data_IF_160423086511
#
_entry.id   IF_160423086511
#
_cell.length_a   1.000
_cell.length_b   1.000
_cell.length_c   1.000
_cell.angle_alpha   90.00
_cell.angle_beta   90.00
_cell.angle_gamma   90.00
#
_symmetry.space_group_name_H-M   'P 1'
#
loop_
_entity.id
_entity.type
_entity.pdbx_description
1 polymer ?
#
# COMPACT_ATOMS: atom_id res chain seq x y z
N UNK A 1 -62.66 1.85 29.88
CA UNK A 1 -62.87 1.89 28.05
C UNK A 1 -62.98 0.01 28.28
N UNK A 2 -63.72 -0.02 27.03
CA UNK A 2 -63.90 -1.55 26.34
C UNK A 2 -62.77 -1.54 26.19
N UNK A 3 -61.78 -3.06 26.12
CA UNK A 3 -60.34 -3.13 25.68
C UNK A 3 -60.66 -3.48 24.46
N UNK A 4 -60.13 -3.09 23.54
CA UNK A 4 -60.11 -3.72 21.97
C UNK A 4 -59.22 -5.21 21.55
N UNK A 5 -59.84 -6.42 21.45
CA UNK A 5 -59.19 -7.49 21.27
C UNK A 5 -57.79 -7.50 20.46
N UNK A 6 -57.21 -8.55 20.16
CA UNK A 6 -55.97 -8.43 20.09
C UNK A 6 -55.86 -8.50 18.02
N UNK A 7 -56.83 -9.72 17.75
CA UNK A 7 -57.33 -9.97 16.67
C UNK A 7 -57.07 -8.73 15.82
N UNK A 8 -58.23 -7.56 16.37
CA UNK A 8 -58.52 -6.57 16.02
C UNK A 8 -57.39 -5.10 15.74
N UNK A 9 -56.44 -5.27 16.77
CA UNK A 9 -55.33 -4.61 16.88
C UNK A 9 -54.21 -4.81 15.67
N UNK A 10 -54.03 -6.52 15.78
CA UNK A 10 -53.36 -6.73 14.71
C UNK A 10 -53.60 -6.23 13.00
N UNK A 11 -55.02 -6.32 13.08
CA UNK A 11 -55.87 -5.89 11.95
C UNK A 11 -55.27 -5.04 10.96
N UNK A 12 -55.45 -3.66 11.81
CA UNK A 12 -54.58 -2.21 11.60
C UNK A 12 -53.15 -2.02 10.66
N UNK A 13 -52.38 -3.23 11.06
CA UNK A 13 -51.10 -2.95 10.67
C UNK A 13 -50.74 -3.87 8.77
N UNK A 14 -51.84 -4.65 9.23
CA UNK A 14 -52.12 -5.58 7.96
C UNK A 14 -52.71 -4.77 6.85
N UNK A 15 -53.70 -3.84 7.33
CA UNK A 15 -54.30 -2.63 6.30
C UNK A 15 -54.15 -1.75 6.16
N UNK A 16 -52.44 -1.21 6.78
CA UNK A 16 -51.78 -0.22 6.81
C UNK A 16 -52.31 0.96 7.12
N UNK A 17 -53.56 0.61 8.13
CA UNK A 17 -54.33 2.02 9.06
C UNK A 17 -53.13 2.47 10.39
N UNK A 18 -52.92 3.75 10.52
CA UNK A 18 -52.02 4.01 11.43
C UNK A 18 -52.87 3.79 13.27
N UNK A 19 -52.49 3.13 13.93
CA UNK A 19 -53.49 3.10 15.28
C UNK A 19 -52.98 3.90 15.45
N UNK A 20 -53.71 4.84 16.58
CA UNK A 20 -53.65 6.24 17.82
C UNK A 20 -52.75 5.86 18.92
N UNK A 21 -51.82 6.68 19.56
CA UNK A 21 -51.11 6.38 20.75
C UNK A 21 -51.53 4.74 21.71
N UNK A 22 -52.86 5.61 21.64
CA UNK A 22 -53.46 5.31 23.46
C UNK A 22 -53.56 3.42 22.47
N UNK A 23 -53.83 3.34 21.27
CA UNK A 23 -53.78 1.27 20.68
C UNK A 23 -52.95 1.16 20.84
N UNK A 24 -51.34 1.62 20.04
CA UNK A 24 -50.35 1.33 20.15
C UNK A 24 -49.64 0.62 21.53
N UNK A 25 -49.66 1.88 22.83
CA UNK A 25 -49.60 1.33 24.64
C UNK A 25 -50.35 -0.33 24.57
N UNK A 26 -51.99 -0.16 24.14
CA UNK A 26 -52.74 -1.21 24.59
C UNK A 26 -52.38 -2.67 23.98
N UNK A 27 -51.37 -2.56 22.95
CA UNK A 27 -50.70 -3.59 21.75
C UNK A 27 -49.82 -4.19 22.77
N UNK A 28 -48.90 -3.04 23.18
CA UNK A 28 -47.65 -3.57 23.36
C UNK A 28 -47.58 -4.15 25.53
N UNK A 29 -49.16 -3.58 26.09
CA UNK A 29 -49.25 -4.09 27.37
C UNK A 29 -49.78 -5.36 27.43
N UNK A 30 -50.83 -5.79 25.85
CA UNK A 30 -51.41 -7.16 25.62
C UNK A 30 -49.80 -8.18 24.97
N UNK A 31 -49.19 -7.63 24.21
CA UNK A 31 -47.86 -8.33 23.85
C UNK A 31 -47.07 -9.03 24.98
N UNK A 32 -46.68 -8.39 26.29
CA UNK A 32 -45.86 -8.37 26.60
C UNK A 32 -46.54 -9.33 27.93
N UNK A 33 -47.75 -9.13 28.40
CA UNK A 33 -48.69 -10.11 29.33
C UNK A 33 -48.80 -8.69 30.93
N UNK A 34 -48.25 -7.91 30.54
CA UNK A 34 -48.24 -7.10 31.55
C UNK A 34 -49.22 -6.73 32.13
N UNK A 35 -50.43 -7.10 32.31
CA UNK A 35 -51.95 -7.24 32.53
C UNK A 35 -52.33 -6.09 33.54
N UNK A 36 -51.84 -6.17 34.21
CA UNK A 36 -52.24 -5.38 36.01
C UNK A 36 -51.18 -4.47 36.59
N UNK A 37 -50.12 -3.97 35.43
CA UNK A 37 -48.83 -3.01 36.32
C UNK A 37 -48.71 -2.35 35.29
N UNK A 38 -49.15 -2.19 33.87
CA UNK A 38 -48.23 -1.15 32.92
C UNK A 38 -46.35 -1.32 32.59
N UNK A 39 -46.49 -0.69 31.68
CA UNK A 39 -44.87 -0.27 31.36
C UNK A 39 -44.36 0.67 32.19
N UNK A 40 -44.81 1.37 33.03
CA UNK A 40 -44.21 2.71 33.75
C UNK A 40 -44.77 1.98 35.11
N UNK A 41 -45.30 0.55 35.91
CA UNK A 41 -45.12 0.19 36.98
C UNK A 41 -43.94 -0.62 37.37
N UNK A 42 -43.70 -0.92 36.24
CA UNK A 42 -42.15 -1.98 35.64
C UNK A 42 -41.29 -1.39 36.11
N UNK A 43 -40.96 0.13 34.93
CA UNK A 43 -39.59 1.01 35.50
C UNK A 43 -39.21 1.52 36.94
N UNK A 44 -40.65 2.14 37.22
CA UNK A 44 -40.26 2.12 39.05
C UNK A 44 -39.72 1.36 39.81
N UNK A 45 -40.33 0.10 39.73
CA UNK A 45 -39.30 -1.18 40.44
C UNK A 45 -38.05 -1.28 40.49
N UNK A 46 -37.44 -1.07 39.60
CA UNK A 46 -35.83 -0.80 39.01
C UNK A 46 -34.96 -0.21 39.92
N UNK A 47 -34.82 -0.61 40.68
CA UNK A 47 -34.00 0.03 41.36
C UNK A 47 -32.35 0.01 40.32
N UNK A 48 -31.66 0.85 40.82
CA UNK A 48 -30.06 0.80 40.15
C UNK A 48 -29.32 -0.36 39.84
N UNK A 49 -29.22 -0.94 40.74
CA UNK A 49 -29.03 -2.58 40.56
C UNK A 49 -29.48 -3.79 39.45
N UNK A 50 -30.79 -3.38 39.31
CA UNK A 50 -31.59 -4.30 38.61
C UNK A 50 -31.81 -3.67 36.72
N UNK A 51 -31.05 -2.90 36.49
CA UNK A 51 -31.33 -2.37 35.14
C UNK A 51 -31.45 -3.48 34.37
N UNK A 52 -32.64 -4.00 33.52
CA UNK A 52 -32.83 -5.06 32.40
C UNK A 52 -32.14 -5.36 31.36
N UNK A 53 -31.19 -6.21 31.01
CA UNK A 53 -30.10 -6.32 30.15
C UNK A 53 -30.57 -6.34 28.69
N UNK A 54 -32.07 -5.95 28.10
CA UNK A 54 -32.47 -6.00 27.29
C UNK A 54 -32.83 -4.44 26.68
N UNK A 55 -32.52 -2.99 27.98
CA UNK A 55 -32.66 -1.80 27.63
C UNK A 55 -31.00 -1.58 27.00
N UNK A 56 -30.69 -1.78 25.81
CA UNK A 56 -29.28 -1.53 25.10
C UNK A 56 -29.56 -0.34 25.04
N UNK A 57 -28.93 0.57 25.84
CA UNK A 57 -29.01 1.86 26.44
C UNK A 57 -28.51 2.25 24.30
N UNK A 58 -28.78 3.56 24.65
CA UNK A 58 -27.95 4.59 22.88
C UNK A 58 -26.41 4.13 23.60
N UNK A 59 -25.84 4.13 24.60
CA UNK A 59 -24.68 4.17 25.00
C UNK A 59 -24.19 2.79 24.69
N UNK A 60 -24.57 1.43 25.01
CA UNK A 60 -24.29 0.62 24.77
C UNK A 60 -24.42 -0.22 23.18
N UNK A 61 -25.00 0.87 22.50
CA UNK A 61 -25.12 0.67 20.97
C UNK A 61 -24.25 1.41 20.41
N UNK A 62 -23.77 2.48 21.18
CA UNK A 62 -22.77 3.25 20.69
C UNK A 62 -21.42 2.47 20.56
N UNK A 63 -21.29 2.10 21.63
CA UNK A 63 -19.88 1.22 22.54
C UNK A 63 -19.68 -0.09 21.28
N UNK A 64 -20.95 -0.80 21.06
CA UNK A 64 -20.59 -2.27 19.90
C UNK A 64 -20.01 -1.56 18.84
N UNK A 65 -20.96 -0.29 18.26
CA UNK A 65 -20.21 0.18 17.00
C UNK A 65 -18.50 0.63 16.90
N UNK A 66 -18.64 1.39 18.07
CA UNK A 66 -17.13 2.02 17.97
C UNK A 66 -15.88 0.75 18.31
N UNK A 67 -16.40 -0.70 19.02
CA UNK A 67 -15.63 -1.47 19.13
C UNK A 67 -15.59 -3.12 18.43
N UNK A 68 -16.66 -2.28 16.95
CA UNK A 68 -16.42 -3.01 15.99
C UNK A 68 -15.39 -2.77 14.91
N UNK A 69 -15.07 -1.99 14.86
CA UNK A 69 -14.03 -1.34 14.00
C UNK A 69 -12.86 -1.33 14.36
N UNK A 70 -12.41 -1.69 16.10
CA UNK A 70 -11.07 -2.11 16.80
C UNK A 70 -10.02 -2.69 15.61
N UNK A 71 -8.68 -2.09 15.27
CA UNK A 71 -8.00 -2.68 14.38
C UNK A 71 -8.28 -2.09 12.79
N UNK A 72 -9.40 -1.44 12.88
CA UNK A 72 -9.47 -1.02 11.16
C UNK A 72 -8.27 0.06 11.14
N UNK A 73 -8.04 -0.51 10.18
CA UNK A 73 -6.55 0.84 9.25
C UNK A 73 -7.32 1.58 8.15
N UNK A 74 -7.19 3.28 8.29
CA UNK A 74 -7.94 4.06 7.38
C UNK A 74 -6.99 4.99 7.02
N UNK A 75 -6.89 5.62 6.23
CA UNK A 75 -6.47 7.27 5.94
C UNK A 75 -6.86 7.95 6.35
N UNK A 76 -6.56 9.14 6.74
CA UNK A 76 -6.63 10.79 7.21
C UNK A 76 -6.18 11.54 6.71
N UNK A 77 -7.06 12.76 6.04
CA UNK A 77 -6.68 13.79 5.71
C UNK A 77 -6.12 14.48 6.88
N UNK A 78 -5.69 14.11 7.84
CA UNK A 78 -5.38 15.42 9.00
C UNK A 78 -3.52 14.62 9.40
N UNK A 79 -3.04 15.87 10.28
CA UNK A 79 -1.40 15.20 10.55
C UNK A 79 -1.54 14.75 11.59
N UNK A 80 -2.52 14.86 12.26
CA UNK A 80 -2.09 13.90 13.76
C UNK A 80 -3.42 13.10 14.04
N UNK A 81 -3.61 11.86 14.41
CA UNK A 81 -4.16 11.04 14.56
C UNK A 81 -5.73 11.82 15.72
N UNK A 82 -6.74 11.61 15.19
CA UNK A 82 -8.20 11.59 15.75
C UNK A 82 -7.98 11.14 17.18
N UNK A 83 -9.05 11.95 17.85
CA UNK A 83 -9.52 10.42 19.75
C UNK A 83 -9.81 9.52 18.43
N UNK A 84 -9.50 8.42 19.81
CA UNK A 84 -9.64 7.06 19.38
C UNK A 84 -9.23 6.14 18.47
N UNK A 85 -8.23 6.94 17.97
CA UNK A 85 -6.98 6.65 16.42
C UNK A 85 -5.74 7.08 17.18
N UNK A 86 -5.20 5.93 16.24
CA UNK A 86 -3.53 5.97 16.69
C UNK A 86 -2.93 5.89 15.37
N UNK A 87 -1.92 6.93 15.12
CA UNK A 87 -1.20 6.42 14.02
C UNK A 87 -0.27 5.27 14.00
N UNK A 88 -0.12 4.48 12.74
CA UNK A 88 0.26 3.82 11.93
C UNK A 88 1.90 4.17 11.66
N UNK A 89 2.53 4.00 13.29
CA UNK A 89 4.24 4.91 13.36
C UNK A 89 5.11 3.65 13.60
N UNK A 90 4.68 2.53 13.90
CA UNK A 90 5.41 1.25 14.04
C UNK A 90 5.97 1.40 16.07
N UNK A 91 5.19 2.47 16.54
CA UNK A 91 5.85 2.34 18.11
C UNK A 91 5.28 1.32 18.84
N UNK A 92 5.83 0.63 19.91
CA UNK A 92 4.88 -0.17 20.59
C UNK A 92 4.26 0.74 21.51
N UNK A 93 3.16 -0.24 21.70
CA UNK A 93 2.13 0.03 22.74
C UNK A 93 2.10 -0.46 24.10
N UNK A 94 2.06 0.15 25.14
CA UNK A 94 2.05 -1.07 26.57
C UNK A 94 0.79 -1.38 26.47
N UNK A 95 0.73 -2.58 27.11
CA UNK A 95 -0.27 -3.01 27.78
C UNK A 95 -0.39 -2.66 29.48
N UNK A 96 -1.47 -1.84 29.80
CA UNK A 96 -1.41 -1.43 31.29
C UNK A 96 -2.61 -2.62 31.58
N UNK A 97 -2.12 -3.31 32.51
CA UNK A 97 -2.47 -4.71 33.20
C UNK A 97 -4.17 -4.11 34.05
N UNK A 98 -4.53 -3.58 33.26
CA UNK A 98 -6.14 -3.35 33.66
C UNK A 98 -7.09 -3.95 32.48
N UNK A 99 -7.80 -4.49 32.56
CA UNK A 99 -8.93 -5.15 31.44
C UNK A 99 -9.31 -4.42 30.48
N UNK A 100 -9.50 -3.54 30.78
CA UNK A 100 -10.56 -2.00 31.12
C UNK A 100 -9.78 -0.90 29.79
N UNK A 101 -8.07 -1.35 29.25
CA UNK A 101 -7.61 -0.22 28.67
C UNK A 101 -7.69 -0.49 26.90
N UNK A 102 -8.16 0.50 26.93
CA UNK A 102 -8.20 0.67 25.49
C UNK A 102 -7.39 0.07 24.87
N UNK A 103 -6.01 -0.36 24.62
CA UNK A 103 -5.22 -0.99 23.99
C UNK A 103 -5.41 -2.55 24.30
N UNK A 104 -5.64 -3.01 24.66
CA UNK A 104 -6.24 -4.18 25.25
C UNK A 104 -6.82 -5.28 24.21
N UNK A 105 -7.94 -4.14 24.08
CA UNK A 105 -8.69 -4.76 22.74
C UNK A 105 -8.18 -4.70 21.33
N UNK A 106 -7.15 -3.58 21.61
CA UNK A 106 -6.77 -4.17 19.98
C UNK A 106 -5.30 -4.48 19.87
N UNK A 107 -5.11 -5.30 21.18
CA UNK A 107 -3.91 -6.51 21.24
C UNK A 107 -4.61 -7.63 20.75
N UNK A 108 -6.09 -8.13 21.69
CA UNK A 108 -7.03 -8.84 21.33
C UNK A 108 -7.05 -9.25 19.57
N UNK A 109 -6.78 -8.16 19.07
CA UNK A 109 -7.37 -7.87 17.39
C UNK A 109 -6.18 -8.54 16.88
N UNK A 110 -4.57 -7.45 17.17
CA UNK A 110 -3.60 -7.68 16.22
C UNK A 110 -2.81 -8.19 16.63
N UNK A 111 -2.35 -8.57 18.10
CA UNK A 111 -1.48 -9.07 18.86
C UNK A 111 -0.06 -8.98 18.68
N UNK A 112 0.91 -9.39 18.11
CA UNK A 112 2.19 -8.87 17.78
C UNK A 112 2.62 -8.82 16.24
N UNK A 113 1.40 -9.19 15.51
CA UNK A 113 1.92 -9.46 13.95
C UNK A 113 2.33 -8.46 13.74
N UNK A 114 3.07 -6.92 14.16
CA UNK A 114 3.65 -6.08 13.36
C UNK A 114 4.92 -5.90 14.59
N UNK A 115 5.69 -6.35 15.47
CA UNK A 115 6.40 -7.20 16.60
C UNK A 115 5.98 -6.79 18.16
N UNK A 116 6.89 -7.91 18.88
CA UNK A 116 6.37 -7.61 20.32
C UNK A 116 6.84 -6.76 21.08
N UNK A 117 6.50 -5.50 20.48
CA UNK A 117 7.14 -3.90 21.58
C UNK A 117 8.32 -4.50 22.35
N UNK A 118 8.56 -4.11 23.21
CA UNK A 118 9.86 -4.14 24.08
C UNK A 118 10.07 -5.56 24.61
N UNK A 119 9.60 -6.89 24.02
CA UNK A 119 10.10 -8.04 24.03
C UNK A 119 9.64 -8.38 25.93
N UNK A 120 8.95 -7.77 26.68
CA UNK A 120 8.70 -8.51 27.94
C UNK A 120 7.52 -8.98 28.14
N UNK A 121 6.58 -9.43 26.61
CA UNK A 121 5.05 -9.65 26.67
C UNK A 121 3.72 -8.63 27.15
N UNK A 122 4.24 -7.37 27.42
CA UNK A 122 3.18 -6.33 28.13
C UNK A 122 3.60 -5.45 27.00
N UNK A 123 3.54 -5.45 25.70
CA UNK A 123 3.43 -4.61 24.67
C UNK A 123 3.66 -5.05 23.27
N UNK A 124 2.82 -4.56 22.39
CA UNK A 124 3.07 -5.18 20.94
C UNK A 124 3.24 -3.55 19.82
N UNK A 125 3.83 -3.62 18.81
CA UNK A 125 4.15 -2.70 17.97
C UNK A 125 2.72 -2.39 17.00
N UNK A 126 2.67 -1.22 17.00
CA UNK A 126 1.01 -1.24 15.76
C UNK A 126 2.23 -1.09 13.92
N UNK A 127 0.84 -1.14 13.15
CA UNK A 127 1.71 -1.19 11.79
C UNK A 127 2.85 0.21 11.96
N UNK A 128 3.75 0.05 10.68
CA UNK A 128 4.22 1.45 10.30
C UNK A 128 4.53 1.33 8.85
N UNK A 129 2.67 2.26 8.47
CA UNK A 129 2.70 2.56 6.96
C UNK A 129 3.08 3.78 6.54
N UNK A 130 3.95 4.48 6.97
CA UNK A 130 4.85 5.66 6.64
C UNK A 130 5.44 5.50 5.55
N UNK A 131 5.22 6.44 4.19
CA UNK A 131 5.63 5.96 2.79
C UNK A 131 5.52 4.46 2.39
N UNK A 132 4.42 3.96 2.73
CA UNK A 132 4.00 2.24 2.49
C UNK A 132 3.35 2.48 1.40
N UNK A 133 3.09 1.40 0.56
CA UNK A 133 1.83 1.51 -0.53
C UNK A 133 1.45 0.09 0.30
N UNK A 134 -0.05 0.16 0.76
CA UNK A 134 -0.46 -0.78 0.95
C UNK A 134 -0.80 -1.97 0.11
N UNK A 135 -0.98 -2.95 0.30
CA UNK A 135 -1.53 -4.24 -0.92
C UNK A 135 -2.76 -5.03 0.02
N UNK A 136 -3.91 -5.56 -0.74
CA UNK A 136 -4.27 -7.05 -0.17
C UNK A 136 -3.64 -8.08 0.30
N UNK A 137 -3.93 -8.58 1.68
CA UNK A 137 -2.96 -9.93 1.77
C UNK A 137 -3.29 -10.78 1.27
N UNK A 138 -2.79 -11.45 0.43
CA UNK A 138 -3.10 -12.99 -0.27
C UNK A 138 -2.86 -14.11 0.81
N UNK A 139 -4.11 -14.58 1.17
CA UNK A 139 -4.79 -15.91 2.14
C UNK A 139 -5.19 -16.89 1.02
N UNK A 140 -4.91 -17.06 -0.20
CA UNK A 140 -5.39 -18.14 -0.70
C UNK A 140 -4.59 -19.48 -0.63
N UNK A 141 -5.18 -20.61 -0.60
CA UNK A 141 -4.46 -22.17 -0.92
C UNK A 141 -3.55 -22.19 -1.89
N UNK A 142 -3.92 -21.61 -2.80
CA UNK A 142 -2.94 -21.99 -4.17
C UNK A 142 -2.33 -20.82 -4.16
N UNK A 143 -2.08 -19.83 -3.04
CA UNK A 143 -0.91 -18.36 -3.26
C UNK A 143 0.68 -18.64 -3.72
N UNK A 144 0.77 -17.99 -4.62
CA UNK A 144 2.31 -18.09 -5.18
C UNK A 144 3.62 -17.53 -4.39
N UNK A 145 3.19 -16.97 -3.54
CA UNK A 145 4.50 -16.24 -2.98
C UNK A 145 4.21 -16.96 -1.27
N UNK A 146 5.26 -17.72 -0.88
CA UNK A 146 4.85 -17.99 0.63
C UNK A 146 6.14 -17.02 1.16
N UNK A 147 6.78 -16.06 0.86
CA UNK A 147 6.89 -14.86 1.65
C UNK A 147 5.99 -13.58 2.00
N UNK A 148 5.02 -13.22 1.47
CA UNK A 148 3.96 -12.58 1.58
C UNK A 148 2.91 -13.13 2.96
N UNK A 149 3.51 -13.19 3.83
CA UNK A 149 2.73 -13.33 5.07
C UNK A 149 2.27 -12.01 5.40
N UNK A 150 1.24 -12.66 5.81
CA UNK A 150 0.35 -11.02 6.94
C UNK A 150 1.32 -10.22 7.66
N UNK A 151 0.84 -9.12 7.28
CA UNK A 151 1.66 -7.68 7.64
C UNK A 151 3.32 -7.52 7.31
N UNK A 152 3.77 -8.74 6.71
CA UNK A 152 5.13 -8.39 5.56
C UNK A 152 5.33 -7.36 4.89
N UNK A 153 6.56 -6.61 4.75
CA UNK A 153 6.89 -5.69 4.30
C UNK A 153 8.04 -6.67 2.89
N UNK A 154 7.45 -5.84 1.56
CA UNK A 154 8.03 -6.31 0.83
C UNK A 154 8.83 -5.16 0.12
N UNK A 155 9.96 -5.29 -0.12
CA UNK A 155 10.75 -4.49 -0.98
C UNK A 155 10.63 -4.02 -2.62
N UNK A 156 10.67 -3.09 -2.73
CA UNK A 156 10.55 -2.22 -4.03
C UNK A 156 11.04 -3.27 -5.68
N UNK A 157 10.75 -3.93 -6.60
CA UNK A 157 11.51 -4.46 -7.42
C UNK A 157 10.53 -4.28 -8.97
N UNK A 158 11.49 -4.28 -9.91
CA UNK A 158 11.34 -3.99 -11.42
C UNK A 158 11.43 -5.66 -11.93
N UNK A 159 10.63 -6.29 -12.82
CA UNK A 159 10.43 -7.16 -13.15
C UNK A 159 11.90 -7.51 -13.96
N UNK A 160 12.70 -8.39 -14.26
CA UNK A 160 13.81 -8.70 -15.12
C UNK A 160 13.39 -8.10 -16.71
N UNK A 161 13.80 -7.44 -17.78
CA UNK A 161 13.26 -7.31 -19.45
C UNK A 161 14.87 -7.40 -19.77
N UNK A 162 14.83 -6.86 -21.13
CA UNK A 162 15.56 -6.63 -22.12
C UNK A 162 15.23 -5.33 -23.11
N UNK A 163 15.85 -4.74 -23.72
CA UNK A 163 16.10 -3.66 -24.67
C UNK A 163 16.56 -4.14 -25.82
N UNK A 164 16.10 -4.27 -26.77
CA UNK A 164 16.47 -4.79 -28.29
C UNK A 164 17.00 -3.17 -28.95
N UNK A 165 18.33 -2.61 -29.33
CA UNK A 165 18.28 -1.84 -29.97
C UNK A 165 18.28 -2.06 -31.48
N UNK A 166 17.36 -1.07 -32.33
CA UNK A 166 16.59 -1.24 -33.94
C UNK A 166 18.02 -0.97 -34.32
N UNK A 167 19.25 -1.04 -33.94
CA UNK A 167 20.56 0.00 -34.49
C UNK A 167 20.46 1.66 -34.67
N UNK A 168 21.83 1.98 -34.72
CA UNK A 168 21.85 3.09 -34.97
C UNK A 168 23.08 3.11 -36.18
N UNK A 169 23.65 4.26 -36.66
CA UNK A 169 24.39 4.21 -37.77
C UNK A 169 25.71 5.20 -37.11
N UNK A 170 26.70 4.78 -37.31
CA UNK A 170 28.50 5.36 -37.00
C UNK A 170 28.51 5.80 -38.34
N UNK A 171 28.95 7.21 -38.27
CA UNK A 171 29.31 7.89 -39.59
C UNK A 171 30.98 8.14 -39.32
N UNK A 172 32.16 7.57 -39.76
CA UNK A 172 33.39 7.71 -39.68
C UNK A 172 33.77 8.78 -40.18
N UNK A 173 33.58 10.13 -39.89
CA UNK A 173 33.55 11.47 -40.17
C UNK A 173 35.63 11.54 -39.91
N UNK A 174 36.17 10.92 -40.54
CA UNK A 174 37.29 11.59 -40.54
C UNK A 174 38.54 10.89 -40.01
N UNK A 175 38.97 9.74 -40.12
CA UNK A 175 39.96 8.93 -39.39
C UNK A 175 41.40 9.27 -40.00
N UNK A 176 42.73 9.78 -39.53
CA UNK A 176 43.74 10.16 -39.92
C UNK A 176 44.84 8.74 -40.73
N UNK A 177 45.06 8.57 -41.54
CA UNK A 177 46.34 7.69 -42.41
C UNK A 177 47.94 8.12 -41.77
N UNK A 178 47.94 7.90 -40.96
CA UNK A 178 49.68 8.18 -40.80
C UNK A 178 50.86 7.03 -41.44
N UNK A 179 51.36 7.25 -42.71
CA UNK A 179 52.11 6.23 -42.81
C UNK A 179 53.65 7.24 -42.83
N UNK A 180 53.92 7.09 -41.65
CA UNK A 180 55.63 7.36 -41.24
C UNK A 180 56.50 6.34 -42.50
N UNK A 181 56.81 7.40 -43.44
CA UNK A 181 57.53 7.00 -44.34
C UNK A 181 58.99 7.29 -44.00
N UNK A 182 59.55 6.37 -43.53
CA UNK A 182 60.85 6.04 -43.13
C UNK A 182 62.24 6.18 -44.38
N UNK A 183 61.87 7.87 -45.20
CA UNK A 183 63.34 8.11 -45.95
C UNK A 183 64.62 7.70 -45.56
N UNK A 184 64.92 6.83 -45.33
CA UNK A 184 66.42 6.05 -45.12
C UNK A 184 66.93 6.90 -46.42
N UNK A 185 67.42 8.20 -46.29
CA UNK A 185 68.68 8.62 -47.49
C UNK A 185 69.86 7.58 -46.90
N UNK A 186 70.07 6.24 -47.44
CA UNK A 186 70.98 5.51 -47.90
C UNK A 186 71.39 4.71 -48.98
N UNK A 187 71.27 5.23 -49.87
CA UNK A 187 71.58 4.94 -51.50
C UNK A 187 73.04 4.91 -51.57
N UNK A 188 73.52 3.74 -50.60
CA UNK A 188 75.04 3.50 -51.38
C UNK A 188 75.12 2.89 -52.96
N UNK A 189 74.32 3.30 -53.87
CA UNK A 189 74.26 2.93 -55.01
C UNK A 189 75.65 3.82 -55.86
N UNK A 190 76.34 3.56 -56.08
CA UNK A 190 77.41 3.29 -57.24
C UNK A 190 76.44 4.11 -58.53
N UNK A 191 76.58 5.44 -59.16
CA UNK A 191 76.11 6.31 -59.97
C UNK A 191 76.81 5.54 -61.29
N UNK A 192 76.36 4.39 -61.99
CA UNK A 192 76.89 4.25 -63.18
C UNK A 192 75.63 4.74 -63.94
N UNK A 193 75.99 5.72 -64.92
CA UNK A 193 75.01 6.10 -65.72
C UNK A 193 74.69 5.41 -66.83
N UNK A 194 73.30 5.09 -66.94
CA UNK A 194 73.13 4.20 -68.27
C UNK A 194 71.82 5.19 -68.63
N UNK A 195 71.30 4.91 -70.09
CA UNK A 195 70.37 5.94 -70.62
C UNK A 195 69.37 5.15 -70.60
N UNK A 196 68.47 5.39 -69.75
CA UNK A 196 67.01 3.98 -69.72
C UNK A 196 66.59 4.57 -68.46
N UNK A 197 66.55 5.86 -67.76
CA UNK A 197 65.11 6.05 -66.84
C UNK A 197 63.88 6.06 -67.30
N UNK A 198 63.49 5.18 -66.09
CA UNK A 198 61.34 5.81 -65.73
C UNK A 198 60.85 4.67 -66.42
N UNK A 199 60.32 3.19 -65.75
CA UNK A 199 58.74 3.28 -65.55
C UNK A 199 58.61 2.58 -64.41
N UNK A 200 57.92 4.05 -63.43
CA UNK A 200 57.73 3.57 -62.29
C UNK A 200 56.74 2.60 -62.36
N UNK A 201 56.48 1.15 -62.14
CA UNK A 201 55.24 0.46 -62.55
C UNK A 201 54.71 0.18 -60.67
N UNK A 202 53.94 0.58 -60.20
CA UNK A 202 52.79 0.75 -59.22
C UNK A 202 53.91 -0.25 -57.90
N UNK A 203 53.60 0.21 -57.20
CA UNK A 203 53.72 -0.27 -55.78
C UNK A 203 52.49 -0.27 -55.07
N UNK A 204 51.39 -1.26 -55.18
CA UNK A 204 50.56 -1.97 -54.42
C UNK A 204 51.02 -1.92 -53.05
N UNK A 205 51.24 -1.29 -52.04
CA UNK A 205 51.14 -1.50 -50.59
C UNK A 205 49.32 -1.88 -50.62
N UNK A 206 49.55 -2.93 -50.09
CA UNK A 206 48.87 -3.75 -49.37
C UNK A 206 49.13 -3.76 -47.76
N UNK A 207 48.93 -2.39 -47.22
CA UNK A 207 49.05 -2.36 -46.02
C UNK A 207 47.85 -2.97 -44.95
N UNK A 208 48.20 -3.71 -44.37
CA UNK A 208 46.77 -4.28 -43.63
C UNK A 208 46.49 -3.58 -42.37
N UNK A 209 45.66 -2.30 -42.11
CA UNK A 209 45.81 -0.76 -41.63
C UNK A 209 44.93 -1.75 -40.53
N UNK A 210 45.44 -1.48 -39.09
CA UNK A 210 44.47 -1.84 -38.18
C UNK A 210 43.65 -0.84 -37.67
N UNK A 211 42.36 -0.61 -37.72
CA UNK A 211 41.55 0.43 -37.45
C UNK A 211 41.32 0.24 -36.23
N UNK A 212 41.65 0.86 -35.16
CA UNK A 212 40.87 1.09 -33.63
C UNK A 212 39.85 1.52 -33.57
N UNK A 213 38.79 0.59 -33.19
CA UNK A 213 37.70 1.39 -33.05
C UNK A 213 37.28 1.61 -31.86
N UNK A 214 37.25 3.37 -31.50
CA UNK A 214 37.26 3.24 -30.41
C UNK A 214 35.81 3.10 -29.41
N UNK A 215 36.02 2.25 -28.51
CA UNK A 215 34.43 2.19 -28.16
C UNK A 215 33.55 2.67 -27.46
N UNK A 216 33.05 3.70 -28.64
CA UNK A 216 32.19 4.69 -28.56
C UNK A 216 31.58 4.87 -27.54
N UNK A 217 30.99 4.60 -26.45
CA UNK A 217 29.57 5.15 -25.76
C UNK A 217 28.67 6.01 -26.23
N UNK A 218 27.67 5.46 -27.07
CA UNK A 218 26.44 6.02 -27.28
C UNK A 218 25.64 6.27 -26.43
N UNK A 219 26.12 7.56 -25.92
CA UNK A 219 24.40 7.97 -24.74
C UNK A 219 23.50 8.13 -25.25
N UNK A 220 22.64 7.59 -24.95
CA UNK A 220 21.54 7.65 -25.73
C UNK A 220 20.86 8.80 -25.06
N UNK A 221 20.35 9.77 -25.26
CA UNK A 221 20.28 10.90 -24.68
C UNK A 221 18.90 10.83 -23.95
N UNK A 222 18.79 11.33 -22.22
CA UNK A 222 17.82 11.37 -21.65
C UNK A 222 16.61 11.87 -22.28
N UNK A 223 15.85 10.85 -22.04
CA UNK A 223 14.37 11.54 -22.36
C UNK A 223 13.72 12.47 -21.71
N UNK A 224 14.23 13.86 -22.59
CA UNK A 224 13.85 15.16 -22.47
C UNK A 224 12.37 15.02 -22.44
N UNK A 225 11.42 14.36 -22.30
CA UNK A 225 9.54 14.74 -21.92
C UNK A 225 9.38 13.55 -21.07
N UNK A 226 10.06 12.43 -20.40
CA UNK A 226 10.02 11.39 -19.43
C UNK A 226 9.26 12.07 -18.33
N UNK A 227 8.84 11.82 -17.64
CA UNK A 227 8.72 12.17 -16.02
C UNK A 227 9.39 11.39 -15.27
N UNK A 228 10.75 11.82 -15.01
CA UNK A 228 11.82 10.74 -14.18
C UNK A 228 12.46 11.37 -12.89
N UNK A 229 12.93 10.86 -12.52
CA UNK A 229 13.45 10.73 -10.62
C UNK A 229 13.98 9.70 -10.12
N UNK A 230 14.92 9.95 -8.93
CA UNK A 230 15.79 9.26 -8.36
C UNK A 230 15.31 7.52 -7.92
N UNK A 231 13.71 7.93 -8.21
CA UNK A 231 13.19 6.67 -7.88
C UNK A 231 11.79 6.39 -8.64
N UNK A 232 11.75 5.30 -9.57
CA UNK A 232 10.03 5.14 -9.61
C UNK A 232 9.07 4.71 -8.80
N UNK A 233 8.03 6.10 -9.15
CA UNK A 233 7.04 5.71 -8.47
C UNK A 233 5.62 6.17 -9.24
N UNK A 234 4.70 5.88 -8.70
CA UNK A 234 3.21 6.39 -9.80
C UNK A 234 2.58 7.83 -8.94
N UNK A 235 2.06 8.85 -9.15
CA UNK A 235 1.41 9.62 -8.62
C UNK A 235 0.61 9.35 -7.38
N UNK A 236 1.39 10.11 -6.29
CA UNK A 236 0.48 9.66 -4.68
C UNK A 236 0.31 11.02 -4.10
N UNK A 237 -0.75 10.85 -3.58
CA UNK A 237 -0.28 11.62 -2.49
C UNK A 237 -0.68 10.81 -0.91
N UNK A 238 0.10 11.76 -0.21
CA UNK A 238 0.42 10.97 1.53
C UNK A 238 -1.16 11.18 2.74
N UNK A 239 -1.11 10.75 3.31
CA UNK A 239 -2.55 10.60 4.25
C UNK A 239 -1.99 10.02 5.29
N UNK A 240 -1.80 10.73 6.29
CA UNK A 240 -1.94 9.51 7.75
C UNK A 240 -3.02 8.41 8.05
N UNK A 241 -1.88 7.56 7.95
CA UNK A 241 -2.92 5.94 8.23
C UNK A 241 -3.00 6.30 9.53
N UNK A 242 -3.97 5.60 10.12
CA UNK A 242 -4.40 5.59 11.77
C UNK A 242 -5.25 4.25 11.80
N UNK A 243 -4.94 3.39 13.23
CA UNK A 243 -5.77 2.30 13.36
C UNK A 243 -6.58 2.44 14.34
N UNK A 244 -7.55 2.07 14.70
CA UNK A 244 -8.67 2.37 15.76
C UNK A 244 -8.46 1.25 16.95
N UNK A 245 -8.67 2.05 18.13
CA UNK A 245 -8.62 0.83 19.42
C UNK A 245 -9.51 1.24 20.69
#
# INVERSE_FOLDING_TARGET
MTQVSRDVLKSYFETGDTPSADQFWELIDSLLNLKDEGVAGVCERISEEARPQWLVTEQALVRYLEQSWVGCVAPFAVDTAPAGWLACDGRAIDLTATDNSPYYRLFERIGTAFGSGNGNGQSFNLPDLRGEFVRGWENHPDGHHPTRNFGSKQEDQLQSHRHEDQGHYHYDRGHQHSNTHMRWYAHNALWVGGPGAFEPWGNESTGVGYAALDMGYAQLGEPTQSRHGTETRPRNIALLYCIKY
#
